data_IF_964083435664
#
_entry.id   IF_964083435664
#
_cell.length_a   1.000
_cell.length_b   1.000
_cell.length_c   1.000
_cell.angle_alpha   90.00
_cell.angle_beta   90.00
_cell.angle_gamma   90.00
#
_symmetry.space_group_name_H-M   'P 1'
#
loop_
_entity.id
_entity.type
_entity.pdbx_description
1 polymer ?
#
# COMPACT_ATOMS: atom_id res chain seq x y z
N UNK A 1 -6.51 0.54 18.50
CA UNK A 1 -6.68 -0.81 17.74
C UNK A 1 -5.73 -0.94 16.49
N UNK A 2 -4.86 -1.59 16.59
CA UNK A 2 -3.62 -1.54 14.94
C UNK A 2 -5.12 -2.07 13.99
N UNK A 3 -4.78 -1.33 12.79
CA UNK A 3 -5.61 -1.44 11.80
C UNK A 3 -4.93 -1.91 10.46
N UNK A 4 -3.44 -2.16 10.37
CA UNK A 4 -2.70 -2.37 9.33
C UNK A 4 -2.01 -4.19 9.70
N UNK A 5 -1.28 -4.23 10.80
CA UNK A 5 -0.61 -5.31 11.15
C UNK A 5 -1.27 -6.58 10.32
N UNK A 6 -2.75 -6.80 10.57
CA UNK A 6 -3.12 -7.86 9.96
C UNK A 6 -2.88 -7.96 8.50
N UNK A 7 -3.17 -7.27 7.52
CA UNK A 7 -3.09 -6.89 6.52
C UNK A 7 -1.28 -6.76 6.20
N UNK A 8 -0.51 -6.37 6.73
CA UNK A 8 0.95 -6.79 6.41
C UNK A 8 1.32 -7.86 6.92
N UNK A 9 1.13 -8.33 7.74
CA UNK A 9 1.48 -10.00 8.02
C UNK A 9 0.60 -11.22 6.74
N UNK A 10 -0.26 -10.71 6.18
CA UNK A 10 -0.87 -11.28 5.16
C UNK A 10 -0.40 -11.17 3.91
N UNK A 11 -0.03 -9.76 3.49
CA UNK A 11 0.04 -8.85 2.11
C UNK A 11 1.82 -8.21 2.50
N UNK A 12 3.38 -9.51 3.12
CA UNK A 12 3.85 -9.01 3.54
C UNK A 12 4.78 -7.99 2.38
N UNK A 13 4.73 -6.55 2.82
CA UNK A 13 5.46 -5.60 2.32
C UNK A 13 6.84 -5.76 1.90
N UNK A 14 7.29 -5.36 1.09
CA UNK A 14 8.97 -5.27 0.71
C UNK A 14 9.22 -4.49 0.25
N UNK A 15 10.58 -3.61 0.29
CA UNK A 15 11.10 -2.59 -0.73
C UNK A 15 12.71 -2.94 -0.90
N UNK A 16 12.91 -2.62 -2.19
CA UNK A 16 14.50 -2.44 -2.50
C UNK A 16 14.84 -1.72 -3.28
N UNK A 17 15.94 -0.85 -1.95
CA UNK A 17 16.52 0.34 -2.44
C UNK A 17 17.28 0.22 -3.85
N UNK A 18 17.29 1.06 -4.84
CA UNK A 18 17.99 0.19 -5.92
C UNK A 18 19.13 1.61 -6.15
N UNK A 19 18.79 2.66 -6.11
CA UNK A 19 19.46 3.98 -6.40
C UNK A 19 19.41 4.80 -5.00
N UNK A 20 20.37 5.58 -5.12
CA UNK A 20 20.50 6.69 -3.75
C UNK A 20 21.66 7.76 -4.93
N UNK A 21 21.71 9.20 -4.82
CA UNK A 21 22.85 9.89 -5.38
C UNK A 21 21.40 11.11 -6.05
N UNK A 22 22.66 11.65 -6.53
CA UNK A 22 21.91 13.05 -7.36
C UNK A 22 21.50 12.29 -9.15
N UNK A 23 20.60 12.72 -9.43
CA UNK A 23 20.15 12.31 -10.64
C UNK A 23 20.16 13.89 -11.52
N UNK A 24 20.54 13.95 -12.67
CA UNK A 24 20.62 15.18 -13.84
C UNK A 24 19.92 14.65 -14.72
N UNK A 25 18.97 15.15 -15.85
CA UNK A 25 18.69 14.96 -16.84
C UNK A 25 17.31 14.48 -16.26
N UNK A 26 16.84 12.97 -17.60
CA UNK A 26 15.77 12.31 -17.57
C UNK A 26 16.38 10.70 -17.44
N UNK A 27 15.59 10.67 -15.73
CA UNK A 27 15.92 9.65 -15.57
C UNK A 27 14.41 8.28 -15.88
N UNK A 28 14.30 7.17 -16.68
CA UNK A 28 13.11 6.27 -17.20
C UNK A 28 12.80 4.92 -16.11
N UNK A 29 11.92 5.20 -15.44
CA UNK A 29 12.00 3.73 -14.99
C UNK A 29 10.56 3.05 -15.70
N UNK A 30 10.89 1.71 -16.35
CA UNK A 30 9.89 0.86 -16.69
C UNK A 30 8.87 0.15 -16.02
N UNK A 31 8.01 0.09 -16.66
CA UNK A 31 6.88 -0.83 -15.87
C UNK A 31 7.25 -1.99 -15.58
N UNK A 32 7.36 -2.54 -14.39
CA UNK A 32 7.73 -3.71 -13.38
C UNK A 32 6.36 -4.51 -13.94
N UNK A 33 6.57 -6.07 -13.86
CA UNK A 33 5.08 -6.59 -13.78
C UNK A 33 4.41 -6.53 -12.54
N UNK A 34 5.34 -6.67 -11.56
CA UNK A 34 4.61 -6.70 -10.37
C UNK A 34 4.94 -5.88 -9.02
N UNK A 35 5.95 -4.92 -9.35
CA UNK A 35 6.17 -3.54 -8.73
C UNK A 35 6.41 -2.18 -8.45
N UNK A 36 5.43 -1.42 -7.84
CA UNK A 36 5.46 -0.15 -7.46
C UNK A 36 7.14 0.46 -7.12
N UNK A 37 6.77 1.58 -7.43
CA UNK A 37 8.09 2.55 -7.36
C UNK A 37 8.01 3.44 -5.99
N UNK A 38 8.97 3.75 -5.11
CA UNK A 38 8.98 5.09 -3.85
C UNK A 38 10.21 6.26 -4.55
N UNK A 39 10.11 7.16 -4.64
CA UNK A 39 11.01 7.82 -4.73
C UNK A 39 10.81 9.46 -3.67
N UNK A 40 11.91 9.70 -2.83
CA UNK A 40 12.10 10.44 -1.96
C UNK A 40 13.37 11.36 -2.63
N UNK A 41 12.63 12.23 -2.75
CA UNK A 41 13.09 13.81 -3.40
C UNK A 41 13.47 14.13 -1.77
N UNK A 42 15.00 14.94 -2.10
CA UNK A 42 15.45 15.55 -0.96
C UNK A 42 15.69 17.10 -1.53
N UNK A 43 16.17 16.93 -2.11
CA UNK A 43 16.23 18.59 -2.92
C UNK A 43 15.91 18.66 -4.41
N UNK A 44 14.93 19.19 -5.15
CA UNK A 44 14.97 19.42 -6.28
C UNK A 44 15.13 20.90 -6.68
N UNK A 45 14.61 20.79 -8.02
CA UNK A 45 12.89 20.59 -8.64
C UNK A 45 13.39 19.64 -9.52
N UNK A 46 12.47 18.25 -9.33
CA UNK A 46 11.97 17.44 -10.28
C UNK A 46 10.76 17.56 -10.95
N UNK A 47 10.95 17.08 -11.90
CA UNK A 47 9.37 17.29 -12.63
C UNK A 47 9.00 15.28 -13.35
N UNK A 48 8.01 15.07 -12.59
CA UNK A 48 7.42 13.80 -12.91
C UNK A 48 6.73 13.86 -14.32
N UNK A 49 7.41 13.19 -15.15
CA UNK A 49 5.92 12.65 -16.59
C UNK A 49 6.15 11.16 -16.64
N UNK A 50 5.03 11.19 -17.20
CA UNK A 50 3.86 9.66 -17.71
C UNK A 50 3.12 9.41 -16.47
N UNK A 51 2.50 8.25 -16.81
CA UNK A 51 1.70 7.79 -15.85
C UNK A 51 0.18 8.19 -15.92
N UNK A 52 -0.63 8.25 -15.07
CA UNK A 52 -2.12 8.89 -15.32
C UNK A 52 -1.92 10.57 -14.85
N UNK A 53 -1.06 10.88 -14.15
CA UNK A 53 -1.16 12.44 -13.89
C UNK A 53 -0.62 13.44 -14.72
N UNK A 54 0.11 12.62 -16.00
CA UNK A 54 0.51 13.68 -17.10
C UNK A 54 2.10 14.58 -16.66
N UNK A 55 2.10 15.89 -16.47
CA UNK A 55 3.44 16.67 -16.41
C UNK A 55 2.99 17.37 -14.49
N UNK A 56 4.15 16.60 -13.70
CA UNK A 56 3.72 17.24 -12.32
C UNK A 56 5.44 17.76 -11.95
N UNK A 57 5.79 19.00 -11.33
CA UNK A 57 6.63 19.82 -11.21
C UNK A 57 6.15 19.92 -9.23
N UNK A 58 7.64 19.13 -9.04
CA UNK A 58 7.88 18.86 -7.52
C UNK A 58 8.90 19.42 -6.70
N UNK A 59 9.16 20.85 -6.29
CA UNK A 59 9.74 22.26 -5.92
C UNK A 59 10.10 21.77 -4.27
N UNK A 60 9.60 20.60 -3.73
CA UNK A 60 10.07 20.78 -2.63
C UNK A 60 10.58 19.39 -2.03
N UNK A 61 10.64 18.66 -0.87
CA UNK A 61 11.10 17.97 -0.08
C UNK A 61 9.83 17.01 -0.16
N UNK A 62 9.94 15.40 -1.21
CA UNK A 62 8.29 14.76 -1.04
C UNK A 62 8.70 13.61 -1.47
N UNK A 63 7.84 12.80 -0.92
CA UNK A 63 7.93 11.29 -0.95
C UNK A 63 6.22 11.15 -2.43
N UNK A 64 7.20 10.47 -3.23
CA UNK A 64 5.96 10.32 -4.20
C UNK A 64 6.13 8.52 -4.49
N UNK A 65 5.01 7.85 -4.04
CA UNK A 65 4.70 6.71 -4.47
C UNK A 65 3.49 6.28 -5.54
N UNK A 66 4.11 5.45 -6.38
CA UNK A 66 3.36 4.36 -7.35
C UNK A 66 3.09 2.90 -7.32
N UNK A 67 2.03 2.94 -6.29
CA UNK A 67 1.59 1.78 -5.74
C UNK A 67 1.74 0.71 -6.82
N UNK A 68 1.25 0.47 -7.84
CA UNK A 68 1.00 -0.03 -8.67
C UNK A 68 2.21 -0.12 -10.04
N UNK A 69 2.49 -1.08 -10.67
CA UNK A 69 2.94 -1.29 -12.25
C UNK A 69 2.96 0.40 -12.83
N UNK A 70 3.91 0.92 -12.71
CA UNK A 70 3.65 1.96 -13.93
C UNK A 70 4.77 2.65 -14.02
N UNK A 71 4.81 2.89 -15.60
CA UNK A 71 6.32 3.67 -16.52
C UNK A 71 6.37 5.22 -16.28
N UNK A 72 7.14 5.54 -15.90
CA UNK A 72 7.12 7.38 -15.52
C UNK A 72 8.89 7.42 -15.72
N UNK A 73 8.88 8.75 -15.57
CA UNK A 73 10.29 9.41 -15.90
C UNK A 73 9.97 10.49 -14.54
N UNK A 74 11.73 10.71 -13.57
CA UNK A 74 12.13 11.57 -13.43
C UNK A 74 12.69 12.54 -14.39
N UNK A 75 12.51 13.60 -14.30
CA UNK A 75 13.49 14.64 -14.99
C UNK A 75 14.26 16.35 -14.34
N UNK A 76 15.27 16.18 -13.85
CA UNK A 76 15.66 17.08 -13.04
C UNK A 76 17.01 18.45 -13.56
N UNK A 77 17.30 19.13 -13.48
CA UNK A 77 18.02 19.64 -14.18
C UNK A 77 19.31 19.43 -14.36
N UNK A 78 19.71 19.64 -15.71
CA UNK A 78 21.32 19.01 -16.12
C UNK A 78 22.48 19.45 -15.20
N UNK A 79 22.48 20.77 -14.36
CA UNK A 79 23.46 21.34 -13.59
C UNK A 79 23.14 21.08 -11.86
N UNK A 80 22.35 21.59 -11.67
CA UNK A 80 21.80 21.61 -10.36
C UNK A 80 21.45 20.14 -9.97
N UNK A 81 20.89 19.27 -10.69
CA UNK A 81 20.54 18.17 -10.35
C UNK A 81 19.07 18.17 -9.28
N UNK A 82 18.86 16.69 -8.42
CA UNK A 82 18.38 16.13 -7.69
C UNK A 82 18.93 15.29 -6.88
N UNK A 83 18.66 15.26 -5.55
CA UNK A 83 18.77 14.46 -4.25
C UNK A 83 18.16 13.22 -4.37
N UNK A 84 17.70 12.18 -4.88
CA UNK A 84 16.48 11.33 -4.63
C UNK A 84 16.95 9.94 -4.11
N UNK A 85 16.15 9.13 -3.68
CA UNK A 85 16.45 8.14 -3.03
C UNK A 85 15.34 6.59 -4.15
N UNK A 86 15.22 6.33 -4.51
CA UNK A 86 14.44 5.36 -5.26
C UNK A 86 14.72 3.73 -4.68
N UNK A 87 13.04 3.44 -4.36
CA UNK A 87 13.04 1.78 -4.19
C UNK A 87 12.09 1.23 -5.30
N UNK A 88 11.83 -0.40 -5.48
CA UNK A 88 11.39 -0.99 -5.60
C UNK A 88 10.65 -1.56 -4.50
N UNK A 89 8.98 -1.34 -4.75
CA UNK A 89 7.47 -1.85 -3.67
C UNK A 89 7.24 -2.85 -4.26
N UNK A 90 7.36 -3.63 -3.65
CA UNK A 90 6.31 -5.17 -3.60
C UNK A 90 5.06 -5.57 -2.33
N UNK A 91 4.16 -5.84 -2.68
CA UNK A 91 2.81 -6.24 -1.82
C UNK A 91 2.90 -7.93 -2.22
N UNK A 92 3.03 -8.42 -1.13
CA UNK A 92 2.88 -10.01 -1.32
C UNK A 92 1.18 -10.44 -1.80
N UNK A 93 0.74 -11.64 -2.29
CA UNK A 93 -0.67 -11.71 -2.62
C UNK A 93 -0.77 -11.44 -4.08
N UNK A 94 -0.30 -11.18 -4.92
CA UNK A 94 0.15 -11.03 -6.35
C UNK A 94 -1.12 -10.03 -7.02
N UNK A 95 -1.47 -9.93 -8.44
CA UNK A 95 -2.59 -9.28 -9.25
C UNK A 95 -3.09 -8.20 -8.23
N UNK A 96 -3.94 -8.53 -7.73
CA UNK A 96 -4.91 -8.03 -6.76
C UNK A 96 -4.72 -7.76 -5.28
N UNK A 97 -4.32 -6.33 -4.76
CA UNK A 97 -3.61 -6.66 -3.71
C UNK A 97 -4.92 -5.52 -2.63
N UNK A 98 -5.14 -5.56 -1.80
CA UNK A 98 -6.20 -4.78 -0.88
C UNK A 98 -5.59 -3.63 -0.39
N UNK A 99 -3.78 -3.62 -0.32
CA UNK A 99 -3.65 -2.30 0.04
C UNK A 99 -3.52 -1.30 -1.26
N UNK A 100 -2.39 -1.98 -2.00
CA UNK A 100 -2.36 -1.05 -3.74
C UNK A 100 -4.01 -0.82 -4.13
N UNK A 101 -4.73 -1.31 -4.19
CA UNK A 101 -6.20 -1.12 -4.91
C UNK A 101 -6.90 -0.29 -4.38
N UNK A 102 -6.61 -0.08 -3.09
CA UNK A 102 -7.40 1.10 -1.94
C UNK A 102 -6.53 2.56 -2.01
N UNK A 103 -5.13 2.80 -2.61
CA UNK A 103 -4.73 4.14 -2.81
C UNK A 103 -4.70 3.93 -4.29
N UNK A 104 -5.01 5.73 -4.90
CA UNK A 104 -4.42 6.16 -6.12
C UNK A 104 -3.60 6.02 -6.99
N UNK A 105 -3.46 6.22 -8.06
CA UNK A 105 -2.63 5.70 -9.12
C UNK A 105 -1.10 6.03 -8.51
N UNK A 106 -1.17 7.54 -7.94
CA UNK A 106 0.30 8.51 -7.60
C UNK A 106 -0.21 8.69 -5.81
N UNK A 107 0.08 8.45 -5.29
CA UNK A 107 0.75 9.53 -3.88
C UNK A 107 1.71 10.06 -3.83
N UNK A 108 1.59 11.84 -3.59
CA UNK A 108 1.90 12.53 -3.19
C UNK A 108 2.36 13.36 -1.98
N UNK A 109 3.16 12.80 -1.21
CA UNK A 109 3.15 13.71 0.46
C UNK A 109 4.44 14.91 0.41
N UNK A 110 4.78 15.47 0.83
CA UNK A 110 5.48 16.97 1.46
C UNK A 110 5.98 16.03 2.78
N UNK A 111 7.41 15.67 2.34
CA UNK A 111 8.04 15.20 4.04
C UNK A 111 7.88 15.88 4.87
N UNK A 112 7.57 17.12 5.19
CA UNK A 112 7.29 17.60 6.73
C UNK A 112 5.88 17.49 6.88
N UNK A 113 5.28 17.09 5.91
CA UNK A 113 3.30 16.88 6.57
C UNK A 113 3.62 15.22 6.52
N UNK A 114 4.61 14.43 6.72
CA UNK A 114 4.77 12.75 6.94
C UNK A 114 4.81 13.09 8.79
N UNK A 115 4.29 12.72 9.86
CA UNK A 115 4.17 12.68 10.67
C UNK A 115 5.30 11.72 11.49
N UNK A 116 6.27 12.24 12.09
CA UNK A 116 7.34 11.84 12.95
C UNK A 116 7.77 10.94 11.69
N UNK A 117 8.22 11.44 10.85
CA UNK A 117 9.24 11.32 9.84
C UNK A 117 10.11 11.73 9.99
N UNK A 118 10.68 12.43 10.45
CA UNK A 118 12.10 13.56 10.52
C UNK A 118 13.06 12.42 10.54
N UNK A 119 13.22 11.86 11.70
CA UNK A 119 14.29 10.99 12.44
C UNK A 119 14.37 9.96 11.29
N UNK A 120 13.51 9.29 11.13
CA UNK A 120 13.48 8.21 9.44
C UNK A 120 14.37 8.64 8.55
N UNK A 121 13.75 9.80 7.90
CA UNK A 121 14.00 10.16 7.10
C UNK A 121 15.93 11.05 7.00
N UNK A 122 15.96 11.18 8.54
CA UNK A 122 17.62 11.26 8.83
C UNK A 122 18.32 10.21 8.86
N UNK A 123 18.29 8.85 9.19
CA UNK A 123 18.32 8.14 9.49
C UNK A 123 18.86 7.43 7.66
N UNK A 124 17.48 7.88 7.28
CA UNK A 124 17.12 6.79 5.85
C UNK A 124 18.52 7.71 5.03
N UNK A 125 18.64 8.59 4.83
CA UNK A 125 19.66 9.54 4.25
C UNK A 125 20.79 9.53 4.44
N UNK A 126 21.67 9.22 6.04
CA UNK A 126 23.11 8.90 6.74
C UNK A 126 23.40 7.89 5.84
N UNK A 127 22.35 6.78 6.07
CA UNK A 127 22.71 5.38 5.26
C UNK A 127 22.95 5.28 3.87
N UNK A 128 21.43 6.19 2.85
CA UNK A 128 21.74 6.05 1.63
C UNK A 128 23.54 6.65 1.20
N UNK A 129 24.01 7.59 2.16
CA UNK A 129 24.68 8.61 1.64
C UNK A 129 26.63 8.16 2.36
N UNK A 130 26.40 7.28 3.52
CA UNK A 130 27.21 6.75 3.84
C UNK A 130 27.52 5.55 3.49
N UNK A 131 28.93 5.29 3.29
CA UNK A 131 29.31 3.92 2.96
C UNK A 131 29.69 2.18 3.88
N UNK A 132 28.33 2.41 5.29
CA UNK A 132 28.39 0.99 6.05
C UNK A 132 27.80 -0.05 5.78
N UNK A 133 28.64 -0.56 6.48
CA UNK A 133 28.67 -2.50 6.49
C UNK A 133 26.50 -2.64 6.15
N UNK A 134 26.04 -3.42 5.51
CA UNK A 134 24.56 -4.13 5.82
C UNK A 134 24.26 -2.63 5.65
N UNK A 135 24.38 -1.93 4.97
CA UNK A 135 23.91 -0.75 4.16
C UNK A 135 22.71 -0.84 3.41
N UNK A 136 22.90 -1.39 2.55
CA UNK A 136 21.80 -2.12 1.74
C UNK A 136 20.32 -2.78 2.67
N UNK A 137 20.45 -3.56 3.33
CA UNK A 137 19.29 -4.40 3.94
C UNK A 137 19.18 -3.04 5.39
N UNK A 138 19.96 -2.30 5.80
CA UNK A 138 19.25 -1.02 6.82
C UNK A 138 18.65 0.00 5.96
N UNK A 139 18.32 0.34 4.50
CA UNK A 139 17.94 0.89 3.63
C UNK A 139 16.72 0.45 3.00
N UNK A 140 16.70 -1.14 3.11
CA UNK A 140 15.34 -1.74 2.41
C UNK A 140 14.15 -1.48 3.76
N UNK A 141 14.96 -1.84 4.73
CA UNK A 141 13.99 -1.64 6.22
C UNK A 141 13.15 -0.04 6.47
N UNK A 142 14.09 0.49 6.19
CA UNK A 142 14.29 2.21 6.68
C UNK A 142 12.83 2.38 5.57
N UNK A 143 13.40 2.19 4.62
CA UNK A 143 12.31 2.22 3.25
C UNK A 143 10.63 1.70 3.67
N UNK A 144 10.66 0.41 4.15
CA UNK A 144 9.65 -0.34 4.57
C UNK A 144 9.10 0.15 5.55
N UNK A 145 9.36 0.73 6.80
CA UNK A 145 9.25 1.56 7.64
C UNK A 145 8.68 2.51 7.37
N UNK A 146 9.35 3.42 6.64
CA UNK A 146 8.73 5.02 5.70
C UNK A 146 7.29 4.70 5.01
N UNK A 147 7.39 3.52 4.42
CA UNK A 147 6.19 3.03 3.72
C UNK A 147 5.05 3.00 4.72
N UNK A 148 5.10 1.77 5.49
CA UNK A 148 4.07 2.01 6.83
C UNK A 148 3.34 3.12 7.45
N UNK A 149 4.62 4.49 8.04
CA UNK A 149 4.15 5.62 8.37
C UNK A 149 3.11 5.98 6.86
N UNK A 150 3.32 5.92 5.74
CA UNK A 150 2.79 6.54 4.83
C UNK A 150 1.57 6.26 4.87
N UNK A 151 1.04 4.75 4.90
CA UNK A 151 -0.08 3.62 4.76
C UNK A 151 -0.78 4.45 5.61
N UNK A 152 -0.06 4.91 7.14
CA UNK A 152 -0.95 5.69 8.11
C UNK A 152 -1.27 6.97 7.90
N UNK A 153 -0.51 7.79 7.30
CA UNK A 153 -0.63 9.30 6.76
C UNK A 153 -2.11 8.85 5.67
N UNK A 154 -1.92 7.97 5.21
CA UNK A 154 -3.34 8.19 3.70
C UNK A 154 -4.46 7.85 4.61
N UNK A 155 -4.64 7.03 5.38
CA UNK A 155 -5.74 6.62 6.16
C UNK A 155 -6.11 7.72 6.89
N UNK A 156 -5.32 7.89 7.71
CA UNK A 156 -5.46 9.49 8.67
C UNK A 156 -6.32 10.49 7.62
N UNK A 157 -5.62 10.98 6.80
CA UNK A 157 -5.49 11.96 5.37
C UNK A 157 -7.21 11.83 4.40
N UNK A 158 -7.53 10.58 4.71
CA UNK A 158 -8.57 10.35 3.86
C UNK A 158 -8.24 9.89 2.17
N UNK A 159 -6.89 9.59 2.06
CA UNK A 159 -6.01 9.60 0.86
C UNK A 159 -6.38 8.44 0.03
N UNK A 160 -7.24 7.77 0.54
CA UNK A 160 -7.61 6.13 -0.16
C UNK A 160 -8.69 6.56 -1.20
N UNK A 161 -9.16 5.23 -2.13
CA UNK A 161 -9.85 5.41 -2.96
C UNK A 161 -10.87 4.50 -2.78
N UNK A 162 -11.42 4.14 -1.33
CA UNK A 162 -12.44 3.14 -1.33
C UNK A 162 -11.70 2.02 -0.89
N UNK A 163 -12.13 1.33 -0.98
CA UNK A 163 -11.45 -0.63 -0.56
C UNK A 163 -11.21 -0.78 0.46
N UNK A 164 -10.28 -2.06 1.19
CA UNK A 164 -9.97 -2.11 2.47
C UNK A 164 -9.31 -1.33 3.33
N UNK A 165 -8.24 -0.22 2.69
CA UNK A 165 -7.96 0.71 3.70
C UNK A 165 -8.89 1.99 4.11
N UNK A 166 -9.88 2.15 3.24
CA UNK A 166 -11.02 3.35 3.49
C UNK A 166 -11.68 2.85 4.61
N UNK A 167 -12.35 1.58 3.92
CA UNK A 167 -12.98 0.82 5.28
C UNK A 167 -12.31 0.67 7.04
N UNK A 168 -11.01 0.19 6.02
CA UNK A 168 -10.04 0.19 8.02
C UNK A 168 -9.92 1.65 8.51
N UNK A 169 -10.50 3.04 7.93
CA UNK A 169 -10.05 4.17 8.15
C UNK A 169 -11.47 4.57 8.84
N UNK A 170 -12.46 4.28 8.90
CA UNK A 170 -13.78 4.27 9.35
C UNK A 170 -13.81 3.25 10.55
N UNK A 171 -13.92 4.67 11.50
CA UNK A 171 -13.67 3.94 13.06
C UNK A 171 -14.91 2.64 13.14
N UNK A 172 -15.97 3.01 12.75
CA UNK A 172 -16.94 2.45 12.78
C UNK A 172 -16.64 0.73 11.91
N UNK A 173 -16.79 0.62 10.66
CA UNK A 173 -16.50 -0.17 9.97
C UNK A 173 -15.18 -1.05 10.34
N UNK A 174 -14.01 -0.53 10.75
CA UNK A 174 -13.22 -1.32 11.26
C UNK A 174 -12.98 -2.09 12.13
N UNK A 175 -14.42 -2.36 13.14
CA UNK A 175 -14.12 -3.37 13.77
C UNK A 175 -14.90 -4.71 13.21
N UNK A 176 -15.58 -4.44 12.69
CA UNK A 176 -16.29 -5.35 11.43
C UNK A 176 -15.41 -6.11 10.14
N UNK A 177 -14.60 -5.04 9.91
CA UNK A 177 -13.54 -5.57 8.78
C UNK A 177 -12.57 -6.36 9.34
N UNK A 178 -12.12 -5.86 10.45
CA UNK A 178 -10.98 -6.33 11.48
C UNK A 178 -11.68 -7.99 11.58
N UNK A 179 -12.52 -8.04 12.26
CA UNK A 179 -13.43 -9.28 12.27
C UNK A 179 -13.64 -10.17 11.59
N UNK A 180 -13.82 -9.94 10.69
CA UNK A 180 -13.83 -10.44 8.70
C UNK A 180 -12.32 -10.96 8.60
N UNK A 181 -11.49 -9.85 8.86
CA UNK A 181 -9.78 -10.61 8.43
C UNK A 181 -9.19 -11.59 9.22
N UNK A 182 -9.84 -11.43 10.29
CA UNK A 182 -9.24 -12.40 11.35
C UNK A 182 -9.97 -13.73 11.39
N UNK A 183 -10.98 -13.73 10.93
CA UNK A 183 -12.09 -15.38 10.75
C UNK A 183 -12.73 -15.05 9.32
N UNK A 184 -12.25 -15.23 8.32
CA UNK A 184 -12.77 -15.32 6.82
C UNK A 184 -14.01 -16.69 6.67
N UNK A 185 -13.34 -17.44 7.82
CA UNK A 185 -14.42 -19.07 7.63
C UNK A 185 -15.21 -18.65 8.28
N UNK A 186 -15.31 -18.17 9.59
CA UNK A 186 -17.21 -17.78 9.98
C UNK A 186 -17.96 -17.61 8.98
N UNK A 187 -19.22 -18.33 9.24
CA UNK A 187 -19.92 -17.79 8.42
C UNK A 187 -20.84 -16.36 8.66
N UNK A 188 -20.12 -15.50 8.23
CA UNK A 188 -20.46 -13.98 8.33
C UNK A 188 -22.20 -13.96 7.57
N UNK A 189 -22.83 -13.50 8.72
CA UNK A 189 -24.64 -12.80 8.65
C UNK A 189 -24.63 -11.05 8.14
N UNK A 190 -24.85 -10.50 8.28
CA UNK A 190 -25.10 -8.73 7.76
C UNK A 190 -25.25 -8.51 8.81
N UNK A 191 -26.00 -9.18 9.89
CA UNK A 191 -26.44 -9.00 11.51
C UNK A 191 -25.10 -8.99 12.43
N UNK A 192 -24.77 -9.48 11.92
CA UNK A 192 -23.28 -9.60 12.73
C UNK A 192 -22.20 -8.62 12.57
N UNK A 193 -22.25 -8.02 11.56
CA UNK A 193 -21.31 -7.44 10.87
C UNK A 193 -22.28 -5.98 11.11
N UNK A 194 -22.77 -5.80 11.18
CA UNK A 194 -23.47 -4.78 11.64
C UNK A 194 -23.69 -4.41 13.24
N UNK A 195 -23.65 -5.33 13.74
CA UNK A 195 -23.36 -5.25 15.30
C UNK A 195 -22.13 -5.01 15.74
N UNK A 196 -21.02 -5.35 15.03
CA UNK A 196 -19.70 -5.04 15.45
C UNK A 196 -19.86 -3.41 14.96
N UNK A 197 -20.05 -2.76 14.23
CA UNK A 197 -20.09 -1.48 13.38
C UNK A 197 -20.82 -0.56 14.28
N UNK A 198 -21.86 -1.16 15.55
CA UNK A 198 -22.96 -0.57 16.38
C UNK A 198 -24.34 -0.06 15.66
N UNK A 199 -24.71 -0.71 14.44
CA UNK A 199 -25.37 -0.03 12.98
C UNK A 199 -26.54 -1.19 12.92
N UNK A 200 -27.57 -0.18 12.59
CA UNK A 200 -28.50 -1.41 12.43
C UNK A 200 -28.23 -1.80 11.06
N UNK A 201 -28.72 -2.75 10.18
CA UNK A 201 -28.46 -3.37 9.34
C UNK A 201 -28.45 -2.86 7.81
N UNK A 202 -29.80 -2.01 7.74
CA UNK A 202 -29.85 -1.12 6.35
C UNK A 202 -28.79 -0.46 6.52
N UNK A 203 -28.59 0.58 7.38
CA UNK A 203 -27.17 1.60 7.67
C UNK A 203 -26.35 1.17 7.42
N UNK A 204 -25.82 -0.32 7.91
CA UNK A 204 -24.14 -1.05 7.81
C UNK A 204 -24.34 -0.97 6.56
N UNK A 205 -25.11 -1.80 5.80
CA UNK A 205 -25.19 -2.29 4.19
C UNK A 205 -24.43 -0.78 3.01
N UNK A 206 -25.30 0.16 3.43
CA UNK A 206 -25.13 1.79 2.79
C UNK A 206 -24.41 2.08 3.33
N UNK A 207 -23.64 2.39 4.43
CA UNK A 207 -22.71 3.29 4.66
C UNK A 207 -20.83 2.42 4.25
N UNK A 208 -21.54 0.66 4.10
CA UNK A 208 -20.25 0.01 3.63
C UNK A 208 -19.63 0.41 2.34
N UNK A 209 -20.94 0.10 1.50
CA UNK A 209 -20.95 0.23 0.29
C UNK A 209 -20.47 1.89 0.11
N UNK A 210 -20.90 2.89 0.38
CA UNK A 210 -20.00 4.27 0.41
C UNK A 210 -18.94 4.75 0.48
N UNK A 211 -18.12 3.43 1.73
CA UNK A 211 -16.62 3.56 1.83
C UNK A 211 -16.36 2.68 1.32
N UNK A 212 -16.29 1.09 1.05
CA UNK A 212 -15.99 0.40 0.51
C UNK A 212 -15.99 0.05 -1.10
N UNK A 213 -17.13 0.94 -1.93
CA UNK A 213 -17.28 0.63 -3.19
C UNK A 213 -18.09 -0.65 -3.16
N UNK A 214 -17.79 -1.33 -2.27
CA UNK A 214 -18.45 -2.69 -2.52
C UNK A 214 -19.58 -3.09 -1.19
N UNK A 215 -20.48 -4.39 -1.95
CA UNK A 215 -20.97 -4.79 -0.61
C UNK A 215 -20.44 -5.81 0.44
N UNK A 216 -21.05 -5.77 1.55
CA UNK A 216 -20.83 -6.53 2.64
C UNK A 216 -20.31 -8.11 2.29
N UNK A 217 -21.07 -8.28 1.48
CA UNK A 217 -21.07 -9.77 1.09
C UNK A 217 -20.18 -10.48 0.05
N UNK A 218 -20.34 -9.03 -0.83
CA UNK A 218 -19.25 -9.18 -2.17
C UNK A 218 -17.54 -9.04 -1.45
N UNK A 219 -17.37 -7.60 -0.98
CA UNK A 219 -16.43 -8.38 -0.06
C UNK A 219 -15.62 -8.79 0.43
N UNK A 220 -16.58 -9.80 1.42
CA UNK A 220 -15.95 -11.03 1.66
C UNK A 220 -15.60 -11.90 1.14
N UNK A 221 -16.86 -12.38 -0.11
CA UNK A 221 -16.10 -13.08 -0.72
C UNK A 221 -14.96 -12.77 -1.89
N UNK A 222 -14.53 -11.23 -2.22
CA UNK A 222 -13.05 -10.50 -2.33
C UNK A 222 -12.08 -11.12 -1.38
N UNK A 223 -12.45 -10.56 -0.48
CA UNK A 223 -11.43 -11.51 0.59
C UNK A 223 -11.05 -12.67 0.85
N UNK A 224 -12.08 -13.43 0.79
CA UNK A 224 -11.62 -15.03 1.11
C UNK A 224 -10.97 -15.47 -0.57
N UNK A 225 -11.15 -14.83 -1.88
CA UNK A 225 -10.81 -15.20 -2.89
C UNK A 225 -9.23 -14.33 -2.74
N UNK A 226 -8.85 -13.27 -2.06
CA UNK A 226 -7.38 -12.44 -2.20
C UNK A 226 -6.53 -13.27 -1.16
N UNK A 227 -7.19 -14.13 -0.45
CA UNK A 227 -6.25 -15.60 0.31
C UNK A 227 -6.13 -16.47 0.10
N UNK A 228 -7.53 -16.92 -0.46
CA UNK A 228 -6.89 -18.49 -1.64
C UNK A 228 -5.88 -18.36 -2.52
N UNK A 229 -6.29 -16.79 -3.33
CA UNK A 229 -4.89 -16.91 -4.38
C UNK A 229 -3.07 -16.81 -3.64
N UNK A 230 -3.26 -15.91 -2.90
CA UNK A 230 -2.08 -15.71 -1.93
C UNK A 230 -1.84 -17.49 -1.52
N UNK A 231 -2.13 -17.40 -0.92
CA UNK A 231 -2.16 -19.59 -0.19
C UNK A 231 -1.86 -19.81 -1.57
N UNK A 232 -2.46 -20.24 -2.87
CA UNK A 232 -2.07 -20.97 -3.74
C UNK A 232 -1.08 -20.37 -4.46
N UNK A 233 -0.43 -19.20 -4.33
CA UNK A 233 1.05 -18.74 -4.80
C UNK A 233 1.71 -19.40 -4.01
N UNK A 234 1.76 -19.39 -2.68
CA UNK A 234 2.97 -20.17 -1.63
C UNK A 234 2.98 -21.53 -1.60
N UNK A 235 1.82 -22.28 -2.87
CA UNK A 235 2.16 -23.60 -3.23
C UNK A 235 1.23 -24.64 -2.42
N UNK A 236 -0.12 -24.14 -1.47
CA UNK A 236 -0.68 -24.82 -0.70
C UNK A 236 -1.74 -25.34 -1.59
N UNK A 237 -2.14 -26.72 -0.95
CA UNK A 237 -3.06 -28.07 -1.96
C UNK A 237 -4.88 -27.02 -2.13
N UNK A 238 -5.22 -26.77 -3.52
CA UNK A 238 -6.42 -25.84 -3.24
C UNK A 238 -7.29 -26.48 -2.86
N UNK A 239 -7.53 -27.88 -2.04
CA UNK A 239 -8.72 -28.45 -1.52
C UNK A 239 -7.91 -28.28 0.14
N UNK A 240 -7.19 -27.77 0.82
CA UNK A 240 -6.75 -26.79 1.31
C UNK A 240 -7.13 -25.89 1.92
N UNK A 241 -6.70 -24.79 1.03
CA UNK A 241 -7.14 -23.49 0.63
C UNK A 241 -8.75 -23.26 0.58
N UNK A 242 -9.67 -23.97 0.11
CA UNK A 242 -10.71 -23.34 -0.08
C UNK A 242 -11.10 -23.83 1.25
N UNK A 243 -11.01 -25.01 2.41
CA UNK A 243 -11.56 -25.12 3.06
C UNK A 243 -11.44 -23.75 4.50
N UNK A 244 -9.82 -23.38 4.34
CA UNK A 244 -9.27 -22.81 5.28
C UNK A 244 -9.86 -20.93 4.51
N UNK A 245 -10.27 -20.87 3.77
CA UNK A 245 -11.32 -19.75 3.33
C UNK A 245 -12.53 -19.48 3.52
N UNK A 246 -12.97 -20.49 3.74
CA UNK A 246 -14.66 -20.80 4.12
C UNK A 246 -15.46 -21.41 3.28
N UNK A 247 -15.04 -22.11 1.82
CA UNK A 247 -15.59 -22.84 1.12
C UNK A 247 -15.60 -24.10 1.29
N UNK A 248 -16.82 -24.58 1.48
CA UNK A 248 -16.80 -26.23 1.15
C UNK A 248 -16.30 -27.29 0.33
N UNK A 249 -15.63 -26.96 -0.71
CA UNK A 249 -15.23 -27.66 -1.60
C UNK A 249 -15.02 -26.45 -2.33
N UNK A 250 -13.23 -27.42 -3.09
CA UNK A 250 -12.85 -26.84 -4.24
C UNK A 250 -13.15 -25.96 -5.62
N UNK A 251 -14.02 -26.87 -5.88
CA UNK A 251 -15.47 -26.40 -6.85
C UNK A 251 -16.50 -24.75 -6.82
N UNK A 252 -16.37 -24.62 -5.00
CA UNK A 252 -17.59 -23.30 -4.43
C UNK A 252 -16.55 -22.98 -4.42
N UNK A 253 -15.06 -22.72 -4.73
CA UNK A 253 -14.17 -21.54 -4.59
C UNK A 253 -13.76 -20.74 -6.25
#
# INVERSE_FOLDING_TARGET
MDRLSLLLQRFSLTAGVFYTGQICGIHHFERDTQRGHVHLIKRGPVTLTGGTEGRLEITEPTLLFLPRPDAHRLVADDRDGADVVCASIQFGGGGHNPITDSLPALVLVPLAELPGAAALLELLYDEAFAGHCGRQAALDRLCELLLIRLLRHCMDRGLTQGGTLAGLSDPRLAKALLAIHEDPVRAWELSDMASLAGMSRARFAVHFREITGDTPADYLASWRITLAQSMLRAGRPLKHVALEVGYGSPSAL
#
